data_IF_151018399983
#
_entry.id   IF_151018399983
#
_cell.length_a   1.000
_cell.length_b   1.000
_cell.length_c   1.000
_cell.angle_alpha   90.00
_cell.angle_beta   90.00
_cell.angle_gamma   90.00
#
_symmetry.space_group_name_H-M   'P 1'
#
loop_
_entity.id
_entity.type
_entity.pdbx_description
1 polymer ?
#
# COMPACT_ATOMS: atom_id res chain seq x y z
N UNK A 1 15.29 15.59 -11.81
CA UNK A 1 15.70 14.04 -11.74
C UNK A 1 13.93 13.24 -11.87
N UNK A 2 13.54 12.43 -12.52
CA UNK A 2 12.03 11.93 -12.43
C UNK A 2 11.68 11.44 -10.55
N UNK A 3 10.48 12.16 -10.32
CA UNK A 3 10.02 12.18 -8.86
C UNK A 3 9.18 10.50 -8.86
N UNK A 4 8.25 9.97 -10.09
CA UNK A 4 8.06 8.77 -10.24
C UNK A 4 8.88 7.93 -10.93
N UNK A 5 9.29 6.62 -10.17
CA UNK A 5 9.56 5.14 -11.62
C UNK A 5 8.91 4.23 -10.93
N UNK A 6 9.21 3.24 -12.25
CA UNK A 6 8.76 1.93 -12.34
C UNK A 6 9.63 0.88 -12.09
N UNK A 7 9.21 -0.11 -11.89
CA UNK A 7 10.02 -1.40 -11.43
C UNK A 7 8.94 -2.51 -12.35
N UNK A 8 9.70 -2.98 -13.55
CA UNK A 8 9.23 -3.83 -13.69
C UNK A 8 9.14 -5.75 -13.17
N UNK A 9 7.72 -5.87 -12.53
CA UNK A 9 7.24 -7.24 -12.11
C UNK A 9 7.63 -8.43 -13.18
N UNK A 10 7.48 -8.16 -13.79
CA UNK A 10 7.27 -9.20 -15.67
C UNK A 10 7.20 -8.21 -16.37
N UNK A 11 6.75 -9.22 -18.42
CA UNK A 11 7.11 -8.17 -19.16
C UNK A 11 5.55 -7.27 -19.34
N UNK A 12 4.83 -7.58 -18.91
CA UNK A 12 3.41 -6.95 -18.73
C UNK A 12 2.75 -6.10 -17.65
N UNK A 13 4.03 -6.65 -16.49
CA UNK A 13 3.21 -6.03 -15.14
C UNK A 13 4.78 -4.71 -14.22
N UNK A 14 4.21 -3.81 -13.97
CA UNK A 14 5.49 -2.59 -13.69
C UNK A 14 4.78 -2.22 -12.27
N UNK A 15 4.72 -1.58 -11.13
CA UNK A 15 4.66 -1.13 -9.98
C UNK A 15 5.73 0.11 -10.22
N UNK A 16 4.88 1.67 -9.43
CA UNK A 16 5.51 2.17 -9.55
C UNK A 16 5.56 2.62 -8.62
N UNK A 17 6.78 3.71 -8.26
CA UNK A 17 7.46 4.25 -6.91
C UNK A 17 7.74 5.09 -6.65
N UNK A 18 7.76 6.04 -5.72
CA UNK A 18 8.58 6.83 -5.58
C UNK A 18 9.89 6.99 -4.74
N UNK A 19 11.46 7.86 -5.21
CA UNK A 19 12.35 7.23 -4.55
C UNK A 19 12.75 8.70 -4.64
N UNK A 20 13.98 9.05 -3.34
CA UNK A 20 15.61 9.79 -3.79
C UNK A 20 16.27 9.55 -3.99
N UNK A 21 17.60 10.56 -4.28
CA UNK A 21 19.07 9.97 -4.10
C UNK A 21 19.82 10.25 -3.33
N UNK A 22 19.23 9.62 -2.37
CA UNK A 22 20.30 9.37 -0.57
C UNK A 22 19.74 7.85 -0.65
N UNK A 23 21.23 7.52 -0.10
CA UNK A 23 21.02 6.19 -0.04
C UNK A 23 21.77 5.88 1.55
N UNK A 24 21.51 6.77 2.37
CA UNK A 24 21.60 6.76 4.15
C UNK A 24 20.63 5.88 4.97
N UNK A 25 21.35 5.44 5.68
CA UNK A 25 20.45 4.57 7.19
C UNK A 25 19.56 5.53 8.18
N UNK A 26 18.51 5.46 8.30
CA UNK A 26 17.93 4.79 8.05
C UNK A 26 17.12 5.03 6.65
N UNK A 27 16.46 4.04 5.95
CA UNK A 27 15.42 4.66 4.91
C UNK A 27 14.27 5.11 5.74
N UNK A 28 13.12 5.74 5.43
CA UNK A 28 11.96 5.96 4.97
C UNK A 28 11.52 5.30 4.03
N UNK A 29 10.20 4.08 4.49
CA UNK A 29 9.84 3.34 3.37
C UNK A 29 7.98 3.73 3.91
N UNK A 30 7.71 4.38 2.83
CA UNK A 30 6.08 4.49 3.09
C UNK A 30 4.81 3.47 2.37
N UNK A 31 4.26 3.00 3.00
CA UNK A 31 2.60 2.15 2.49
C UNK A 31 1.46 2.63 2.67
N UNK A 32 0.88 3.37 1.17
CA UNK A 32 -0.11 3.49 1.52
C UNK A 32 -1.61 3.19 1.72
N UNK A 33 -2.57 3.53 2.36
CA UNK A 33 -4.24 3.20 2.29
C UNK A 33 -4.44 2.45 1.05
N UNK A 34 -5.80 1.98 1.50
CA UNK A 34 -6.52 1.35 0.44
C UNK A 34 -7.22 2.23 -0.44
N UNK A 35 -7.15 2.00 -1.70
CA UNK A 35 -7.21 2.90 -3.08
C UNK A 35 -6.76 3.92 -3.14
N UNK A 36 -5.33 4.24 -2.21
CA UNK A 36 -4.95 5.40 -2.39
C UNK A 36 -3.34 5.08 -3.78
N UNK A 37 -3.47 6.54 -3.30
CA UNK A 37 -1.86 6.46 -4.67
C UNK A 37 -0.64 7.22 -3.79
N UNK A 38 0.45 7.29 -4.13
CA UNK A 38 1.49 7.84 -3.66
C UNK A 38 2.02 9.75 -3.86
N UNK A 39 1.12 10.20 -4.55
CA UNK A 39 1.39 11.56 -4.91
C UNK A 39 0.17 12.53 -3.93
N UNK A 40 -0.55 12.02 -2.76
CA UNK A 40 -0.77 12.39 -1.85
C UNK A 40 -0.28 13.37 -0.97
N UNK A 41 -0.88 14.00 0.33
CA UNK A 41 -0.04 15.09 1.46
C UNK A 41 1.06 14.13 1.91
N UNK A 42 0.44 13.24 2.22
CA UNK A 42 1.42 12.14 3.56
C UNK A 42 2.59 11.60 2.82
N UNK A 43 2.33 10.86 1.48
CA UNK A 43 4.09 10.38 0.98
C UNK A 43 5.16 11.63 0.98
N UNK A 44 4.24 12.77 -0.03
CA UNK A 44 4.90 13.78 0.16
C UNK A 44 5.78 14.43 1.42
N UNK A 45 4.91 14.66 2.06
CA UNK A 45 5.71 15.25 3.79
C UNK A 45 7.40 14.31 3.97
N UNK A 46 7.03 12.84 4.23
CA UNK A 46 7.72 12.03 4.61
C UNK A 46 8.56 12.05 3.31
N UNK A 47 8.78 12.31 2.43
CA UNK A 47 9.89 12.64 1.18
C UNK A 47 10.43 13.68 1.50
N UNK A 48 9.41 14.74 1.76
CA UNK A 48 10.43 16.20 1.87
C UNK A 48 11.34 15.78 3.55
N UNK A 49 10.46 15.16 4.42
CA UNK A 49 11.58 15.18 5.86
C UNK A 49 12.51 14.02 5.65
N UNK A 50 12.86 13.07 4.54
CA UNK A 50 13.63 12.25 4.32
C UNK A 50 14.95 12.84 3.42
N UNK A 51 14.07 14.04 2.48
CA UNK A 51 14.98 15.01 1.31
C UNK A 51 16.23 15.70 2.95
N UNK A 52 15.08 16.40 3.90
CA UNK A 52 15.92 17.57 4.55
C UNK A 52 17.07 16.71 5.46
N UNK A 53 16.73 15.51 6.01
CA UNK A 53 17.83 14.80 6.85
C UNK A 53 18.72 13.74 6.08
N UNK A 54 18.52 13.97 4.39
CA UNK A 54 19.46 13.32 3.36
C UNK A 54 19.54 11.82 3.97
N UNK A 55 18.39 11.28 3.92
CA UNK A 55 18.28 9.74 4.55
C UNK A 55 17.38 9.04 3.23
N UNK A 56 17.45 8.05 2.79
CA UNK A 56 16.77 7.60 1.62
C UNK A 56 15.29 7.40 1.31
N UNK A 57 14.63 7.25 0.41
CA UNK A 57 13.36 7.05 0.87
C UNK A 57 12.42 6.16 -0.05
N UNK A 58 11.43 5.40 0.31
CA UNK A 58 10.35 4.62 -0.43
C UNK A 58 9.22 4.92 -0.73
N UNK A 59 8.92 5.06 -1.32
CA UNK A 59 7.05 5.35 -1.33
C UNK A 59 6.80 4.42 -2.32
N UNK A 60 5.79 3.14 -2.38
CA UNK A 60 5.23 1.59 -2.63
C UNK A 60 4.17 2.11 -3.06
N UNK A 61 3.57 1.79 -4.34
CA UNK A 61 2.44 2.36 -5.28
C UNK A 61 2.12 0.49 -5.68
N UNK A 62 1.29 -0.17 -5.29
CA UNK A 62 1.05 -1.11 -5.23
C UNK A 62 0.55 -1.64 -6.71
N UNK A 63 0.02 -3.00 -7.16
CA UNK A 63 -1.03 -3.51 -8.20
C UNK A 63 -2.24 -2.78 -8.19
N UNK A 64 -2.59 -2.07 -8.83
CA UNK A 64 -4.39 -1.79 -9.02
C UNK A 64 -4.51 -0.55 -8.28
N UNK A 65 -3.70 -0.26 -8.04
CA UNK A 65 -3.46 1.23 -7.21
C UNK A 65 -3.09 2.27 -8.14
N UNK A 66 -3.23 3.72 -8.15
CA UNK A 66 -2.45 4.70 -8.65
C UNK A 66 -2.54 4.71 -9.81
N UNK A 67 -1.07 4.63 -10.57
CA UNK A 67 -0.42 4.08 -12.48
C UNK A 67 0.40 2.87 -12.19
N UNK A 68 -0.05 1.96 -11.37
CA UNK A 68 0.69 0.78 -11.28
C UNK A 68 -0.26 -0.35 -11.51
N UNK A 69 0.29 -1.20 -12.55
CA UNK A 69 -0.34 -2.01 -13.27
C UNK A 69 -1.75 -2.67 -12.79
N UNK A 70 -2.33 -3.84 -13.04
CA UNK A 70 -3.33 -4.46 -12.76
C UNK A 70 -4.48 -3.85 -12.65
N UNK A 71 -5.85 -4.62 -11.88
CA UNK A 71 -6.95 -3.77 -11.47
C UNK A 71 -7.42 -4.15 -9.80
N UNK A 72 -7.64 -3.07 -9.45
CA UNK A 72 -7.99 -2.80 -8.28
C UNK A 72 -8.68 -3.73 -7.64
N UNK A 73 -9.96 -4.71 -8.20
CA UNK A 73 -10.92 -5.51 -7.86
C UNK A 73 -9.81 -6.97 -8.37
N UNK A 74 -8.83 -7.36 -8.83
CA UNK A 74 -7.74 -8.36 -8.78
C UNK A 74 -6.43 -8.50 -7.53
N UNK A 75 -6.91 -7.34 -6.60
CA UNK A 75 -6.14 -7.51 -5.28
C UNK A 75 -6.32 -7.85 -4.28
N UNK A 76 -5.44 -8.28 -3.53
CA UNK A 76 -5.67 -8.29 -2.14
C UNK A 76 -4.48 -8.21 -1.27
N UNK A 77 -4.76 -7.96 0.37
CA UNK A 77 -3.36 -7.69 1.04
C UNK A 77 -2.55 -8.59 1.15
N UNK A 78 -2.32 -10.12 0.22
CA UNK A 78 -1.04 -11.33 0.20
C UNK A 78 -0.19 -10.73 -1.33
N UNK A 79 -1.30 -10.05 -2.07
CA UNK A 79 -0.73 -9.53 -3.31
C UNK A 79 0.43 -8.25 -3.38
N UNK A 80 -0.70 -7.23 -2.62
CA UNK A 80 -0.15 -5.66 -2.13
C UNK A 80 1.42 -5.56 -0.92
N UNK A 81 1.20 -6.76 0.00
CA UNK A 81 2.42 -7.10 0.97
C UNK A 81 3.74 -7.48 0.05
N UNK A 82 2.97 -8.59 -0.89
CA UNK A 82 4.70 -8.74 -2.05
C UNK A 82 4.89 -7.95 -2.87
N UNK A 83 4.13 -6.99 -3.29
CA UNK A 83 4.48 -5.94 -3.73
C UNK A 83 5.56 -4.92 -3.73
N UNK A 84 4.86 -4.46 -2.12
CA UNK A 84 5.81 -4.14 -1.28
C UNK A 84 7.14 -4.23 -1.00
N UNK A 85 6.86 -6.29 -0.52
CA UNK A 85 8.59 -6.29 -0.90
C UNK A 85 9.42 -6.88 -1.66
N UNK A 86 8.83 -7.05 -2.98
CA UNK A 86 9.63 -6.56 -4.01
C UNK A 86 10.34 -5.49 -4.25
N UNK A 87 9.85 -4.43 -3.79
CA UNK A 87 9.98 -2.87 -4.02
C UNK A 87 11.20 -2.90 -3.18
N UNK A 88 10.63 -3.06 -1.72
CA UNK A 88 11.97 -3.13 -0.26
C UNK A 88 13.00 -3.85 -1.17
N UNK A 89 13.32 -4.98 -1.26
CA UNK A 89 14.25 -5.75 -1.46
C UNK A 89 14.98 -4.89 -2.67
N UNK A 90 14.16 -4.40 -3.45
CA UNK A 90 15.06 -3.28 -4.64
C UNK A 90 15.85 -2.37 -4.58
N UNK A 91 14.91 -1.50 -3.69
CA UNK A 91 15.39 -0.28 -3.44
C UNK A 91 16.38 -0.10 -2.06
N UNK A 92 15.54 -0.46 -1.31
CA UNK A 92 16.45 -0.36 0.08
C UNK A 92 17.31 -1.60 0.75
N UNK A 93 17.53 -2.61 -0.10
CA UNK A 93 18.68 -3.68 -0.23
C UNK A 93 18.53 -4.11 0.90
N UNK A 94 19.87 -4.04 1.32
CA UNK A 94 20.46 -4.51 2.88
C UNK A 94 20.13 -3.44 3.67
N UNK A 95 20.05 -1.92 3.74
CA UNK A 95 20.15 -0.79 4.53
C UNK A 95 19.18 -1.33 5.61
N UNK A 96 19.04 -0.71 7.04
CA UNK A 96 17.94 -0.40 7.40
C UNK A 96 16.94 0.31 7.21
N UNK A 97 15.68 -0.18 8.06
CA UNK A 97 14.66 1.24 7.47
C UNK A 97 13.67 1.40 8.66
N UNK A 98 12.94 2.81 8.75
CA UNK A 98 11.68 2.98 9.00
C UNK A 98 10.68 2.34 8.35
N UNK A 99 9.39 1.89 8.73
CA UNK A 99 8.19 1.49 7.86
C UNK A 99 7.03 2.48 8.50
N UNK A 100 6.89 3.04 7.55
CA UNK A 100 4.84 3.82 7.75
C UNK A 100 3.93 3.13 7.30
N UNK A 101 2.96 2.48 7.67
CA UNK A 101 1.72 2.53 6.84
C UNK A 101 0.88 3.46 7.00
N UNK A 102 0.06 3.84 6.36
CA UNK A 102 -1.48 4.43 6.56
C UNK A 102 -2.39 3.84 6.08
N UNK A 103 -3.19 3.65 7.21
CA UNK A 103 -4.61 2.78 6.93
C UNK A 103 -3.93 1.14 7.11
N UNK A 104 -4.69 0.71 5.52
CA UNK A 104 -4.48 -0.70 5.16
C UNK A 104 -2.58 -0.83 5.00
N UNK A 105 -2.14 0.45 4.68
CA UNK A 105 -0.96 0.15 4.58
C UNK A 105 -0.05 0.00 5.76
N UNK A 106 -0.65 0.26 6.88
CA UNK A 106 -0.30 -0.36 8.13
C UNK A 106 -0.50 -1.75 8.53
N UNK A 107 -1.36 -2.47 8.18
CA UNK A 107 -1.40 -3.91 7.66
C UNK A 107 -0.40 -4.75 6.66
N UNK A 108 -0.07 -4.14 6.08
CA UNK A 108 0.76 -4.29 5.19
C UNK A 108 2.68 -4.33 5.45
N UNK A 109 2.55 -3.06 6.64
CA UNK A 109 3.59 -2.78 6.72
C UNK A 109 4.09 -4.18 8.28
N UNK A 110 3.15 -4.16 8.92
CA UNK A 110 3.41 -5.33 9.87
C UNK A 110 3.40 -6.86 9.50
N UNK A 111 2.92 -6.94 7.73
CA UNK A 111 3.45 -8.46 7.22
C UNK A 111 4.93 -7.95 6.49
N UNK A 112 5.34 -6.96 6.61
CA UNK A 112 6.97 -7.17 6.29
C UNK A 112 7.78 -7.54 7.61
N UNK A 113 7.50 -7.41 8.13
CA UNK A 113 8.19 -8.09 9.39
C UNK A 113 8.67 -9.54 9.56
N UNK A 114 7.97 -10.20 8.33
CA UNK A 114 8.11 -11.61 8.48
C UNK A 114 9.04 -11.97 7.34
N UNK A 115 9.94 -10.29 6.56
CA UNK A 115 10.23 -11.01 5.54
C UNK A 115 11.88 -9.89 5.84
N UNK A 116 11.72 -9.14 7.05
CA UNK A 116 12.43 -8.20 7.07
C UNK A 116 13.01 -7.25 8.68
N UNK A 117 12.73 -8.61 9.10
CA UNK A 117 13.17 -8.57 10.99
C UNK A 117 13.90 -7.47 11.22
N UNK A 118 15.39 -8.14 10.94
CA UNK A 118 16.36 -7.59 10.74
C UNK A 118 16.85 -6.25 10.10
N UNK A 119 16.42 -6.18 9.40
CA UNK A 119 16.28 -4.17 9.05
C UNK A 119 15.28 -3.47 8.92
N UNK A 120 13.69 -3.51 9.58
CA UNK A 120 13.31 -2.91 9.90
C UNK A 120 13.72 -2.11 11.49
N UNK A 121 13.52 -1.02 12.10
CA UNK A 121 14.02 -0.27 13.19
C UNK A 121 13.25 0.07 14.07
N UNK A 122 11.98 0.15 12.99
CA UNK A 122 10.89 0.68 13.83
C UNK A 122 9.86 1.13 12.63
N UNK A 123 8.63 1.09 13.04
CA UNK A 123 7.45 1.38 12.64
C UNK A 123 6.31 2.52 12.99
N UNK A 124 6.11 2.96 12.02
CA UNK A 124 4.81 3.80 12.42
C UNK A 124 3.67 3.82 11.50
N UNK A 125 2.49 3.54 12.59
CA UNK A 125 1.16 3.47 11.62
C UNK A 125 0.26 4.58 11.78
N UNK A 126 -0.41 5.03 10.75
CA UNK A 126 -1.26 6.71 11.12
C UNK A 126 -2.66 6.11 10.46
N UNK A 127 -3.64 6.09 11.51
CA UNK A 127 -4.86 5.39 11.16
C UNK A 127 -4.84 4.25 10.95
N UNK A 128 -4.39 3.20 11.73
CA UNK A 128 -3.77 1.58 11.13
C UNK A 128 -4.91 1.00 11.50
N UNK A 129 -5.06 0.44 10.27
CA UNK A 129 -6.79 -0.27 10.27
C UNK A 129 -6.32 -2.30 9.63
N UNK A 130 -5.69 -2.61 10.93
CA UNK A 130 -4.97 -4.40 10.31
C UNK A 130 -6.56 -5.35 10.44
N UNK A 131 -6.65 -5.71 9.50
CA UNK A 131 -7.72 -6.66 9.57
C UNK A 131 -9.09 -6.14 9.16
N UNK A 132 -8.89 -4.55 8.62
CA UNK A 132 -10.14 -3.88 8.11
C UNK A 132 -11.11 -4.65 7.11
N UNK A 133 -10.83 -5.23 6.04
CA UNK A 133 -11.85 -6.15 5.57
C UNK A 133 -12.67 -6.68 6.06
N UNK A 134 -12.61 -7.45 6.93
CA UNK A 134 -12.79 -8.83 7.41
C UNK A 134 -13.62 -8.18 8.65
N UNK A 135 -12.72 -7.32 9.48
CA UNK A 135 -14.13 -6.26 11.07
C UNK A 135 -14.69 -5.41 10.59
N UNK A 136 -14.23 -4.25 9.94
CA UNK A 136 -14.62 -3.70 9.82
C UNK A 136 -15.97 -3.67 8.24
N UNK A 137 -15.57 -4.06 7.44
CA UNK A 137 -16.44 -4.19 6.44
C UNK A 137 -16.89 -5.65 6.18
N UNK A 138 -16.59 -6.76 5.83
CA UNK A 138 -17.36 -7.97 5.73
C UNK A 138 -18.06 -8.34 7.12
N UNK A 139 -17.78 -8.00 8.03
CA UNK A 139 -18.62 -8.88 9.44
C UNK A 139 -19.64 -7.59 9.73
N UNK A 140 -19.63 -6.24 8.98
CA UNK A 140 -21.09 -5.14 8.68
C UNK A 140 -21.91 -4.57 7.95
N UNK A 141 -21.16 -5.33 6.75
CA UNK A 141 -22.17 -5.75 5.65
C UNK A 141 -23.21 -5.73 5.73
N UNK A 142 -24.25 -5.67 5.14
CA UNK A 142 -25.66 -5.86 5.02
C UNK A 142 -25.77 -7.56 4.48
N UNK A 143 -26.34 -8.21 4.24
CA UNK A 143 -26.64 -9.79 3.90
C UNK A 143 -27.18 -9.53 2.39
N UNK A 144 -27.62 -8.53 2.27
CA UNK A 144 -27.76 -8.34 0.69
C UNK A 144 -26.78 -7.54 -0.33
N UNK A 145 -25.91 -7.34 0.51
CA UNK A 145 -24.10 -6.82 0.08
C UNK A 145 -23.00 -7.95 0.03
N UNK A 146 -23.62 -9.10 1.46
CA UNK A 146 -22.89 -10.36 1.00
C UNK A 146 -23.15 -11.41 0.22
N UNK A 147 -24.49 -11.53 -0.05
CA UNK A 147 -25.01 -12.16 -1.32
C UNK A 147 -24.57 -11.55 -2.86
N UNK A 148 -24.57 -10.13 -2.91
CA UNK A 148 -24.32 -9.87 -4.16
C UNK A 148 -22.42 -10.08 -4.33
N UNK A 149 -21.94 -9.80 -3.37
CA UNK A 149 -20.41 -10.36 -3.20
C UNK A 149 -20.34 -11.89 -3.70
N UNK A 150 -21.08 -12.86 -3.31
CA UNK A 150 -20.62 -14.12 -3.36
C UNK A 150 -21.24 -14.36 -4.76
N UNK A 151 -22.45 -13.96 -4.81
CA UNK A 151 -23.03 -14.08 -6.37
C UNK A 151 -22.57 -14.11 -7.27
N UNK A 152 -21.62 -12.61 -7.24
CA UNK A 152 -21.31 -11.82 -8.51
C UNK A 152 -19.93 -11.95 -8.64
N UNK A 153 -19.04 -12.33 -7.75
CA UNK A 153 -17.73 -11.83 -7.23
C UNK A 153 -17.52 -10.68 -6.67
N UNK A 154 -18.62 -9.25 -6.76
CA UNK A 154 -18.14 -7.83 -6.44
C UNK A 154 -19.68 -7.44 -6.20
N UNK A 155 -19.21 -6.15 -5.07
CA UNK A 155 -20.17 -5.42 -5.14
C UNK A 155 -19.57 -3.87 -4.91
N UNK A 156 -20.37 -2.63 -5.05
CA UNK A 156 -19.98 -1.80 -5.28
C UNK A 156 -20.58 -0.83 -3.66
N UNK A 157 -19.66 -0.12 -3.06
CA UNK A 157 -19.93 -0.46 -1.74
C UNK A 157 -19.64 1.54 -2.00
N UNK A 158 -20.97 2.31 -1.28
CA UNK A 158 -20.86 3.71 -1.07
C UNK A 158 -20.75 4.03 0.50
N UNK A 159 -20.00 5.15 0.59
CA UNK A 159 -19.58 5.88 1.74
C UNK A 159 -19.75 6.78 2.13
N UNK A 160 -20.99 6.91 2.24
CA UNK A 160 -21.55 8.45 3.18
C UNK A 160 -22.64 8.75 2.02
N UNK A 161 -22.98 9.78 2.10
CA UNK A 161 -24.08 10.34 0.79
C UNK A 161 -24.12 11.05 -0.33
N UNK A 162 -22.34 10.80 -0.18
CA UNK A 162 -21.81 11.70 -1.65
C UNK A 162 -21.27 10.36 -2.08
N UNK A 163 -22.02 10.29 -3.29
CA UNK A 163 -21.99 9.37 -4.59
C UNK A 163 -20.15 9.20 -4.95
N UNK A 164 -19.19 10.18 -4.32
CA UNK A 164 -18.09 10.40 -4.76
C UNK A 164 -17.02 9.35 -3.88
N UNK A 165 -17.51 8.50 -3.34
CA UNK A 165 -16.66 7.38 -2.63
C UNK A 165 -17.24 5.89 -2.87
N UNK A 166 -17.32 5.43 -3.89
CA UNK A 166 -17.33 4.45 -4.15
C UNK A 166 -16.11 4.10 -4.23
N UNK A 167 -16.22 2.23 -3.43
CA UNK A 167 -15.33 1.31 -3.10
C UNK A 167 -15.70 -0.29 -3.96
N UNK A 168 -15.17 -0.53 -4.86
CA UNK A 168 -15.66 -1.72 -5.48
C UNK A 168 -14.97 -2.98 -4.48
N UNK A 169 -15.67 -3.77 -4.00
CA UNK A 169 -15.36 -5.17 -2.88
C UNK A 169 -15.34 -6.05 -3.83
N UNK A 170 -14.47 -6.89 -4.02
CA UNK A 170 -14.20 -8.06 -4.89
C UNK A 170 -14.18 -9.29 -3.61
N UNK A 171 -14.71 -10.27 -3.98
CA UNK A 171 -14.93 -11.77 -3.35
C UNK A 171 -13.05 -11.96 -3.07
N UNK A 172 -12.18 -11.30 -3.65
CA UNK A 172 -10.81 -11.99 -3.75
C UNK A 172 -10.18 -10.92 -2.79
N UNK A 173 -11.20 -10.08 -2.49
CA UNK A 173 -9.97 -9.28 -1.92
C UNK A 173 -10.51 -9.11 0.03
N UNK A 174 -11.82 -10.09 0.07
CA UNK A 174 -12.33 -10.31 1.54
C UNK A 174 -11.09 -12.13 1.84
#
# INVERSE_FOLDING_TARGET
MKKFRYYNISRYRKLRYSTNNFNKNPYIVFLPGFMSDIEGKKPKSFRSFANKNKLGFLAVEYSGHGKSSGKFIKGNISLWTNDAKKLIRKIVKKNKFLIIGSSMGAWIALNQFRYFKNQIVGMLGIGSAPEFLDRLMWNKFPEKIKNEILKKGIAVINHGDKLKYQYPISYQLI
#
